data_IF_094034887142
#
_entry.id   IF_094034887142
#
_cell.length_a   1.000
_cell.length_b   1.000
_cell.length_c   1.000
_cell.angle_alpha   90.00
_cell.angle_beta   90.00
_cell.angle_gamma   90.00
#
_symmetry.space_group_name_H-M   'P 1'
#
loop_
_entity.id
_entity.type
_entity.pdbx_description
1 polymer ?
#
# COMPACT_ATOMS: atom_id res chain seq x y z
N UNK A 1 -1.62 16.77 -14.28
CA UNK A 1 -1.59 15.50 -13.03
C UNK A 1 -2.46 14.43 -13.68
N UNK A 2 -1.87 13.20 -13.48
CA UNK A 2 -2.51 12.02 -13.59
C UNK A 2 -4.01 11.87 -13.02
N UNK A 3 -5.09 11.86 -13.30
CA UNK A 3 -6.27 11.75 -12.97
C UNK A 3 -6.03 10.55 -11.73
N UNK A 4 -5.54 9.32 -11.99
CA UNK A 4 -5.65 8.48 -10.87
C UNK A 4 -4.24 8.71 -9.83
N UNK A 5 -3.42 9.59 -9.77
CA UNK A 5 -3.29 10.39 -8.48
C UNK A 5 -4.06 11.37 -7.76
N UNK A 6 -4.69 12.29 -8.83
CA UNK A 6 -5.47 12.67 -7.99
C UNK A 6 -6.73 12.22 -7.23
N UNK A 7 -7.05 10.90 -7.92
CA UNK A 7 -8.02 10.16 -6.88
C UNK A 7 -7.74 9.55 -5.85
N UNK A 8 -6.56 8.93 -5.70
CA UNK A 8 -5.26 8.38 -4.63
C UNK A 8 -5.69 9.65 -3.64
N UNK A 9 -5.02 10.68 -3.95
CA UNK A 9 -4.67 12.28 -2.87
C UNK A 9 -6.41 12.09 -2.37
N UNK A 10 -6.92 12.08 -2.75
CA UNK A 10 -8.62 12.38 -2.17
C UNK A 10 -8.90 11.41 -1.34
N UNK A 11 -8.54 10.34 -1.12
CA UNK A 11 -8.38 8.92 0.13
C UNK A 11 -7.29 9.07 1.13
N UNK A 12 -6.24 9.88 0.90
CA UNK A 12 -5.39 10.22 2.12
C UNK A 12 -5.70 11.15 3.33
N UNK A 13 -5.29 10.53 4.36
CA UNK A 13 -5.97 10.74 5.47
C UNK A 13 -5.24 11.85 6.53
N UNK A 14 -5.44 12.91 7.01
CA UNK A 14 -5.11 14.09 7.45
C UNK A 14 -3.63 13.54 7.91
N UNK A 15 -3.53 12.48 8.73
CA UNK A 15 -2.24 11.46 9.46
C UNK A 15 -2.36 10.58 8.39
N UNK A 16 -1.04 10.00 7.57
CA UNK A 16 -0.97 8.84 7.18
C UNK A 16 -0.24 7.67 8.92
N UNK A 17 -0.81 6.59 9.56
CA UNK A 17 -0.20 6.14 10.07
C UNK A 17 0.46 4.44 10.01
N UNK A 18 -0.19 3.86 9.12
CA UNK A 18 0.14 3.05 8.29
C UNK A 18 -0.09 3.29 6.99
N UNK A 19 0.99 2.74 5.80
CA UNK A 19 1.30 2.73 4.69
C UNK A 19 0.88 2.09 4.01
N UNK A 20 0.34 1.37 3.41
CA UNK A 20 0.53 -0.15 2.17
C UNK A 20 1.30 0.75 0.83
N UNK A 21 2.32 -0.32 0.48
CA UNK A 21 2.81 0.39 -1.11
C UNK A 21 2.73 -1.33 -1.44
N UNK A 22 2.40 -0.99 -2.77
CA UNK A 22 2.17 -1.70 -3.86
C UNK A 22 3.01 -1.14 -5.03
N UNK A 23 3.30 -2.53 -6.31
CA UNK A 23 4.17 -1.97 -6.97
C UNK A 23 3.87 -0.53 -8.14
N UNK A 24 2.86 -0.83 -8.49
CA UNK A 24 2.48 0.46 -9.72
C UNK A 24 0.49 0.19 -9.47
N UNK A 25 0.42 1.32 -10.49
CA UNK A 25 -1.23 0.94 -10.94
C UNK A 25 -1.24 -0.19 -12.16
N UNK A 26 -2.42 -1.02 -11.86
CA UNK A 26 -2.00 -2.13 -13.55
C UNK A 26 -2.39 -1.14 -14.93
N UNK A 27 -1.41 -1.50 -15.58
CA UNK A 27 -1.76 -1.28 -17.11
C UNK A 27 -3.25 -1.20 -17.73
N UNK A 28 -4.33 -2.02 -17.10
CA UNK A 28 -5.15 -2.43 -17.47
C UNK A 28 -6.44 -1.33 -16.89
N UNK A 29 -5.86 -0.13 -16.20
CA UNK A 29 -6.61 0.93 -15.91
C UNK A 29 -7.45 0.42 -14.99
N UNK A 30 -7.41 -0.55 -14.13
CA UNK A 30 -7.75 -1.17 -12.78
C UNK A 30 -6.86 -0.08 -11.72
N UNK A 31 -7.77 0.26 -10.54
CA UNK A 31 -7.43 0.80 -9.59
C UNK A 31 -7.76 0.68 -8.19
N UNK A 32 -6.66 0.42 -7.31
CA UNK A 32 -7.39 0.34 -6.32
C UNK A 32 -8.79 1.20 -5.63
N UNK A 33 -7.88 2.39 -5.62
CA UNK A 33 -9.21 3.42 -5.30
C UNK A 33 -10.47 3.29 -6.04
N UNK A 34 -10.77 3.10 -6.93
CA UNK A 34 -11.69 2.69 -8.20
C UNK A 34 -12.68 1.35 -7.54
N UNK A 35 -11.84 1.05 -6.83
CA UNK A 35 -12.87 -0.33 -6.36
C UNK A 35 -13.14 -1.53 -7.45
N UNK A 36 -12.04 -1.75 -8.25
CA UNK A 36 -12.34 -2.65 -9.35
C UNK A 36 -10.82 -3.66 -9.65
N UNK A 37 -9.94 -3.43 -8.63
CA UNK A 37 -8.88 -4.40 -8.48
C UNK A 37 -8.80 -5.27 -8.11
N UNK A 38 -7.78 -6.51 -8.22
CA UNK A 38 -8.01 -7.48 -7.39
C UNK A 38 -7.25 -7.27 -5.60
N UNK A 39 -6.28 -6.49 -5.74
CA UNK A 39 -5.68 -5.62 -4.74
C UNK A 39 -6.94 -5.45 -3.59
N UNK A 40 -7.52 -4.18 -3.71
CA UNK A 40 -9.19 -3.84 -3.80
C UNK A 40 -10.02 -4.72 -2.62
N UNK A 41 -10.16 -5.90 -3.97
CA UNK A 41 -11.03 -7.09 -3.12
C UNK A 41 -10.48 -7.65 -2.20
N UNK A 42 -9.49 -7.90 -2.46
CA UNK A 42 -8.58 -8.67 -1.35
C UNK A 42 -8.26 -8.41 0.07
N UNK A 43 -8.13 -6.96 -0.31
CA UNK A 43 -8.11 -6.16 0.50
C UNK A 43 -9.19 -5.65 1.74
N UNK A 44 -10.63 -5.19 0.51
CA UNK A 44 -11.70 -5.70 1.54
C UNK A 44 -12.01 -6.27 2.64
N UNK A 45 -12.17 -7.40 1.96
CA UNK A 45 -12.44 -8.88 2.50
C UNK A 45 -11.22 -9.32 3.64
N UNK A 46 -9.98 -8.61 3.55
CA UNK A 46 -9.32 -8.74 5.21
C UNK A 46 -9.84 -8.27 6.28
N UNK A 47 -10.22 -7.07 5.75
CA UNK A 47 -10.85 -5.98 6.61
C UNK A 47 -12.65 -6.38 7.24
N UNK A 48 -13.05 -6.99 6.42
CA UNK A 48 -14.46 -7.61 7.14
C UNK A 48 -15.12 -7.55 5.94
N UNK A 49 -14.63 -7.10 4.78
CA UNK A 49 -15.84 -7.05 3.19
C UNK A 49 -17.23 -6.01 3.52
N UNK A 50 -16.59 -4.66 4.81
CA UNK A 50 -17.66 -3.49 4.39
C UNK A 50 -18.46 -2.54 3.61
N UNK A 51 -19.03 -2.49 3.45
CA UNK A 51 -19.02 -1.00 2.16
C UNK A 51 -18.50 -0.30 2.55
N UNK A 52 -18.37 0.53 3.75
CA UNK A 52 -17.62 1.65 4.22
C UNK A 52 -16.62 1.71 4.09
N UNK A 53 -15.41 0.30 3.69
CA UNK A 53 -14.51 -0.12 3.47
C UNK A 53 -13.02 1.42 3.44
N UNK A 54 -13.24 2.26 2.42
CA UNK A 54 -12.88 3.17 1.77
C UNK A 54 -12.94 4.32 2.94
N UNK A 55 -14.08 4.55 3.55
CA UNK A 55 -14.26 5.54 4.65
C UNK A 55 -13.34 5.07 6.24
N UNK A 56 -13.89 3.72 6.33
CA UNK A 56 -12.96 3.16 7.42
C UNK A 56 -11.29 3.22 7.39
N UNK A 57 -11.13 2.80 6.31
CA UNK A 57 -9.47 2.62 5.58
C UNK A 57 -8.64 4.24 6.13
N UNK A 58 -9.74 5.13 5.49
CA UNK A 58 -8.82 6.71 5.78
C UNK A 58 -9.05 7.16 7.01
N UNK A 59 -10.35 7.10 8.07
CA UNK A 59 -10.28 7.08 9.52
C UNK A 59 -9.04 6.74 10.46
N UNK A 60 -8.93 5.11 9.87
CA UNK A 60 -8.03 4.26 10.59
C UNK A 60 -6.46 5.34 10.56
N UNK A 61 -6.16 5.96 9.33
CA UNK A 61 -4.93 6.57 8.73
C UNK A 61 -4.25 5.85 8.10
N UNK A 62 -4.81 5.11 7.13
CA UNK A 62 -4.42 3.96 6.13
C UNK A 62 -4.37 4.70 4.92
N UNK A 63 -3.12 4.33 4.31
CA UNK A 63 -3.20 4.80 2.73
C UNK A 63 -2.39 3.97 2.19
N UNK A 64 -3.05 3.55 0.85
CA UNK A 64 -2.72 2.75 0.06
C UNK A 64 -1.48 3.97 -0.84
N UNK A 65 0.09 3.22 -1.10
CA UNK A 65 0.80 4.27 -2.35
C UNK A 65 1.28 3.22 -3.34
N UNK A 66 1.98 3.41 -4.05
CA UNK A 66 2.61 2.49 -5.07
C UNK A 66 4.10 3.06 -5.07
N UNK A 67 5.46 2.13 -5.03
CA UNK A 67 6.39 1.94 -5.63
C UNK A 67 6.82 3.06 -7.01
N UNK A 68 6.54 3.00 -8.14
CA UNK A 68 6.60 3.53 -9.43
C UNK A 68 4.75 4.03 -9.81
N UNK A 69 5.04 5.09 -9.89
CA UNK A 69 3.55 6.39 -10.11
C UNK A 69 3.16 5.84 -11.34
N UNK A 70 3.78 5.52 -12.46
CA UNK A 70 3.85 4.78 -13.53
C UNK A 70 3.52 3.58 -13.81
N UNK A 71 2.31 2.67 -14.55
CA UNK A 71 2.06 1.54 -14.96
C UNK A 71 3.27 0.47 -15.45
N UNK A 72 3.53 -0.40 -14.83
CA UNK A 72 4.99 -0.83 -15.14
C UNK A 72 4.63 -2.49 -14.91
N UNK A 73 3.92 -2.84 -14.79
CA UNK A 73 3.31 -4.78 -14.51
C UNK A 73 3.37 -5.58 -15.65
N UNK A 74 3.33 -4.72 -16.84
CA UNK A 74 3.91 -5.58 -18.37
C UNK A 74 4.66 -5.40 -19.10
N UNK A 75 5.79 -4.27 -18.07
CA UNK A 75 6.88 -4.57 -18.65
C UNK A 75 7.87 -5.75 -18.66
N UNK A 76 8.60 -5.85 -19.66
CA UNK A 76 9.89 -7.34 -19.47
C UNK A 76 10.60 -6.87 -17.87
N UNK A 77 10.81 -8.04 -17.52
CA UNK A 77 11.37 -8.11 -16.23
C UNK A 77 12.83 -7.66 -16.40
N UNK A 78 13.74 -6.77 -17.25
CA UNK A 78 14.78 -6.21 -17.40
C UNK A 78 14.21 -4.74 -17.09
N UNK A 79 13.12 -4.18 -17.85
CA UNK A 79 12.75 -3.13 -17.74
C UNK A 79 11.97 -2.77 -16.81
N UNK A 80 11.04 -3.49 -16.03
CA UNK A 80 10.22 -3.20 -15.22
C UNK A 80 11.60 -3.53 -13.85
N UNK A 81 12.36 -4.27 -13.49
CA UNK A 81 13.07 -4.02 -12.61
C UNK A 81 14.17 -2.30 -12.45
N UNK A 82 14.37 -1.82 -13.75
CA UNK A 82 14.93 -0.50 -13.42
C UNK A 82 14.28 0.55 -13.25
N UNK A 83 13.05 0.38 -13.34
CA UNK A 83 11.66 1.00 -13.33
C UNK A 83 11.33 1.11 -11.93
N UNK A 84 11.79 -0.03 -11.31
CA UNK A 84 11.42 -0.55 -9.72
C UNK A 84 12.77 0.50 -9.10
N UNK A 85 13.97 -0.05 -9.52
CA UNK A 85 14.93 0.88 -9.36
C UNK A 85 15.20 2.20 -9.40
N UNK A 86 14.89 3.04 -10.12
CA UNK A 86 14.51 4.43 -10.53
C UNK A 86 13.47 5.02 -9.49
N UNK A 87 12.55 4.16 -9.09
CA UNK A 87 11.13 4.60 -8.49
C UNK A 87 11.60 4.95 -6.83
N UNK A 88 12.65 4.32 -6.27
CA UNK A 88 13.54 4.22 -4.78
C UNK A 88 13.50 5.68 -4.35
N UNK A 89 14.07 6.38 -5.05
CA UNK A 89 14.42 8.03 -4.28
C UNK A 89 12.95 8.76 -4.36
N UNK A 90 12.36 8.56 -5.48
CA UNK A 90 10.93 9.54 -5.16
C UNK A 90 10.30 8.82 -4.18
N UNK A 91 10.08 7.30 -3.69
CA UNK A 91 8.90 6.73 -2.67
C UNK A 91 9.66 7.61 -1.53
N UNK A 92 11.22 7.33 -1.24
CA UNK A 92 11.66 7.88 -0.19
C UNK A 92 11.31 8.87 0.38
N UNK A 93 11.37 10.00 -0.70
CA UNK A 93 10.77 11.50 -0.80
C UNK A 93 9.10 11.65 -0.06
N UNK A 94 8.16 10.52 -0.83
CA UNK A 94 7.09 10.44 0.06
C UNK A 94 7.20 9.76 1.33
N UNK A 95 7.98 9.04 1.72
CA UNK A 95 8.19 8.81 2.69
C UNK A 95 8.46 9.90 3.88
N UNK A 96 9.30 10.51 3.65
CA UNK A 96 9.78 11.65 4.39
C UNK A 96 8.38 12.99 4.62
N UNK A 97 7.62 12.45 3.46
CA UNK A 97 6.55 13.87 3.99
C UNK A 97 5.59 12.64 4.89
N UNK A 98 5.64 11.79 4.99
CA UNK A 98 4.31 10.91 4.84
C UNK A 98 4.15 10.39 6.21
N UNK A 99 5.61 10.71 7.14
CA UNK A 99 6.18 9.75 8.29
C UNK A 99 5.14 8.68 9.14
N UNK A 100 5.22 7.33 8.34
CA UNK A 100 4.12 6.80 8.54
C UNK A 100 5.15 5.87 9.91
N UNK A 101 3.88 5.40 10.27
CA UNK A 101 4.72 4.23 11.78
C UNK A 101 4.44 2.74 11.48
N UNK A 102 3.98 2.64 10.64
CA UNK A 102 4.32 1.18 9.94
C UNK A 102 4.09 1.13 8.52
N UNK A 103 5.26 0.25 7.77
CA UNK A 103 4.86 -0.12 6.21
C UNK A 103 4.60 -1.39 6.02
N UNK A 104 3.46 -1.41 5.31
CA UNK A 104 3.41 -2.56 4.61
C UNK A 104 3.33 -3.07 3.20
N UNK A 105 4.37 -3.65 2.54
CA UNK A 105 4.73 -3.92 1.53
C UNK A 105 3.52 -5.34 1.12
N UNK A 106 2.57 -5.11 -0.22
CA UNK A 106 1.83 -5.85 -0.73
C UNK A 106 2.52 -6.90 -2.01
N UNK A 107 3.75 -6.70 -2.39
CA UNK A 107 4.20 -7.82 -3.15
C UNK A 107 5.61 -7.88 -2.56
N UNK A 108 5.93 -9.11 -2.22
CA UNK A 108 7.23 -9.73 -2.16
C UNK A 108 8.38 -9.20 -2.79
N UNK A 109 7.97 -8.84 -4.30
CA UNK A 109 9.05 -9.10 -5.18
C UNK A 109 9.50 -7.07 -5.32
N UNK A 110 8.94 -6.48 -4.93
CA UNK A 110 9.66 -5.01 -4.19
C UNK A 110 9.62 -4.54 -2.99
N UNK A 111 9.87 -5.87 -2.34
CA UNK A 111 9.87 -5.74 -0.67
C UNK A 111 11.74 -5.16 -0.42
N UNK A 112 12.67 -5.32 -1.08
CA UNK A 112 14.23 -4.74 -1.13
C UNK A 112 14.11 -3.27 -2.12
N UNK A 113 13.53 -3.04 -2.31
CA UNK A 113 13.44 -1.75 -2.81
C UNK A 113 12.62 -0.92 -1.67
N UNK A 114 11.49 -1.34 -1.64
CA UNK A 114 10.42 -0.31 -0.13
C UNK A 114 11.59 0.21 0.88
N UNK A 115 12.00 -1.12 0.96
CA UNK A 115 13.30 -1.13 2.68
C UNK A 115 14.29 0.30 2.26
N UNK A 116 14.70 -0.31 1.00
CA UNK A 116 15.79 0.82 0.63
C UNK A 116 15.31 2.36 0.87
N UNK A 117 14.11 2.76 0.13
CA UNK A 117 13.63 3.97 0.37
C UNK A 117 13.39 4.19 2.04
N UNK A 118 12.75 3.70 2.73
CA UNK A 118 12.88 3.17 4.21
C UNK A 118 14.47 4.19 5.00
N UNK A 119 14.95 3.15 4.06
CA UNK A 119 16.71 3.75 4.54
C UNK A 119 16.81 4.78 4.49
N UNK A 120 16.98 5.71 2.89
CA UNK A 120 17.17 6.63 2.48
C UNK A 120 15.71 7.81 3.35
N UNK A 121 15.06 7.26 3.76
CA UNK A 121 13.65 8.35 4.28
C UNK A 121 13.90 8.62 5.85
N UNK A 122 15.66 7.89 6.55
CA UNK A 122 15.77 7.69 7.92
C UNK A 122 14.77 6.55 9.01
N UNK A 123 13.52 6.13 8.18
CA UNK A 123 12.98 5.10 9.21
C UNK A 123 14.13 3.26 9.13
N UNK A 124 13.89 3.45 10.36
CA UNK A 124 14.38 2.71 10.90
C UNK A 124 14.06 1.21 11.58
N UNK A 125 12.64 1.25 11.79
CA UNK A 125 11.88 0.04 11.56
C UNK A 125 11.52 -0.75 10.37
N UNK A 126 11.69 -2.64 10.66
CA UNK A 126 11.79 -3.34 9.82
C UNK A 126 9.92 -3.13 9.05
N UNK A 127 9.63 -3.52 7.50
CA UNK A 127 8.44 -3.46 6.91
C UNK A 127 7.56 -4.74 7.16
N UNK A 128 6.70 -4.53 7.21
CA UNK A 128 5.86 -5.59 7.80
C UNK A 128 5.36 -5.86 5.70
N UNK A 129 5.91 -7.62 5.15
CA UNK A 129 5.57 -7.60 3.85
C UNK A 129 4.38 -9.07 4.34
N UNK A 130 3.27 -8.24 2.76
CA UNK A 130 2.43 -9.57 2.04
C UNK A 130 2.76 -10.19 1.13
N UNK A 131 2.12 -11.90 0.38
CA UNK A 131 2.14 -11.46 -0.94
C UNK A 131 1.09 -10.53 -1.75
N UNK A 132 1.50 -10.81 -2.89
CA UNK A 132 0.37 -9.77 -3.82
C UNK A 132 -0.49 -10.90 -4.18
N UNK A 133 -2.35 -10.72 -3.61
CA UNK A 133 -3.12 -11.66 -4.20
C UNK A 133 -3.54 -12.19 -5.41
N UNK A 134 -3.14 -11.65 -6.56
CA UNK A 134 -3.22 -12.02 -7.69
C UNK A 134 -2.30 -13.12 -8.23
N UNK A 135 -2.74 -14.20 -9.41
CA UNK A 135 -2.21 -15.15 -9.23
C UNK A 135 -2.00 -16.44 -8.54
N UNK A 136 -3.05 -16.69 -8.03
CA UNK A 136 -3.64 -17.50 -6.87
C UNK A 136 -2.95 -17.15 -5.43
N UNK A 137 -2.98 -16.86 -5.19
CA UNK A 137 -2.25 -15.91 -3.88
C UNK A 137 -3.09 -15.78 -2.93
N UNK A 138 -4.56 -15.28 -3.29
CA UNK A 138 -5.67 -14.95 -2.58
C UNK A 138 -5.36 -15.21 -0.94
N UNK A 139 -5.75 -16.55 -1.17
CA UNK A 139 -5.71 -17.42 0.66
C UNK A 139 -4.28 -16.84 1.43
N UNK A 140 -2.74 -17.12 0.93
CA UNK A 140 -1.51 -16.47 1.42
C UNK A 140 -1.61 -15.21 1.65
N UNK A 141 -2.61 -13.98 0.62
CA UNK A 141 -2.60 -13.08 1.20
C UNK A 141 -3.43 -12.71 2.27
N UNK A 142 -4.68 -13.23 2.06
CA UNK A 142 -5.40 -13.09 3.42
C UNK A 142 -5.07 -13.94 4.92
N UNK A 143 -4.53 -14.64 4.73
CA UNK A 143 -4.15 -15.26 5.90
C UNK A 143 -2.53 -14.45 6.90
N UNK A 144 -1.63 -13.62 5.83
CA UNK A 144 -0.86 -12.81 5.65
C UNK A 144 -1.09 -12.17 6.12
N UNK A 145 -2.41 -11.14 5.90
CA UNK A 145 -2.98 -9.89 6.23
C UNK A 145 -3.59 -10.14 7.69
N UNK A 146 -3.97 -10.92 7.35
CA UNK A 146 -4.71 -11.41 9.31
C UNK A 146 -3.78 -11.52 10.50
N UNK A 147 -2.87 -12.05 10.32
CA UNK A 147 -1.66 -12.14 10.94
C UNK A 147 -1.28 -10.49 11.50
N UNK A 148 -1.48 -9.49 10.31
CA UNK A 148 -0.91 -8.44 10.91
C UNK A 148 -1.66 -7.08 11.56
N UNK A 149 -3.07 -7.36 10.89
CA UNK A 149 -3.95 -6.36 10.84
C UNK A 149 -4.13 -5.58 12.44
N UNK A 150 -4.17 -6.74 13.58
CA UNK A 150 -4.62 -6.06 14.82
C UNK A 150 -3.05 -5.20 15.36
N UNK A 151 -1.78 -5.61 14.82
CA UNK A 151 -0.51 -5.05 15.35
C UNK A 151 -0.68 -3.38 14.36
N UNK A 152 -1.31 -2.84 13.49
CA UNK A 152 -0.89 -2.30 12.60
C UNK A 152 -1.57 -0.73 13.84
N UNK A 153 -0.86 0.40 13.29
CA UNK A 153 -1.02 1.56 14.24
C UNK A 153 -2.02 2.30 13.47
N UNK A 154 -2.79 2.97 14.09
CA UNK A 154 -4.26 3.42 13.64
C UNK A 154 -4.22 4.91 14.13
N UNK A 155 -5.12 5.78 13.58
CA UNK A 155 -5.36 6.95 14.12
C UNK A 155 -5.76 6.78 15.59
N UNK A 156 -5.68 8.55 16.36
CA UNK A 156 -6.00 8.80 17.63
C UNK A 156 -7.19 8.55 17.58
N UNK A 157 -8.52 8.11 18.31
CA UNK A 157 -10.32 8.36 18.03
C UNK A 157 -11.00 7.15 17.76
N UNK A 158 -9.76 6.43 16.62
CA UNK A 158 -10.84 4.95 16.34
C UNK A 158 -10.30 3.56 17.41
N UNK A 159 -9.69 3.78 18.22
CA UNK A 159 -9.58 2.84 19.37
C UNK A 159 -10.81 3.34 20.61
N UNK A 160 -11.64 4.57 20.63
CA UNK A 160 -12.43 4.81 21.63
C UNK A 160 -13.90 3.95 22.04
N UNK A 161 -13.67 2.46 21.44
CA UNK A 161 -14.96 2.12 21.64
C UNK A 161 -14.32 0.43 21.51
N UNK A 162 -13.70 0.09 23.06
CA UNK A 162 -13.28 -0.86 23.73
C UNK A 162 -13.32 -0.70 24.67
N UNK A 163 -14.77 -0.63 25.32
CA UNK A 163 -14.98 -0.40 27.13
C UNK A 163 -16.00 -1.65 27.00
#
# INVERSE_FOLDING_TARGET
MNQLEELRKSFRPARITTLFVGESAPASGRFFYSGNSSLFRAMKKAFGNHETFFDDFKKKGFYLDDLALTPINKLENRERNRHRQEAIPELAKRLIEYKPKAVVVVMRAIQPMVTKAMRMAGISYEPFCVPHPAFGNWTRFHNAMMEIIDSLPVADGSNSKRT
#
